data_IF_657892199753
#
_entry.id   IF_657892199753
#
_cell.length_a   1.000
_cell.length_b   1.000
_cell.length_c   1.000
_cell.angle_alpha   90.00
_cell.angle_beta   90.00
_cell.angle_gamma   90.00
#
_symmetry.space_group_name_H-M   'P 1'
#
loop_
_entity.id
_entity.type
_entity.pdbx_description
1 polymer ?
#
# COMPACT_ATOMS: atom_id res chain seq x y z
N UNK A 1 2.22 -25.77 -4.37
CA UNK A 1 1.15 -24.82 -4.37
C UNK A 1 0.07 -24.57 -3.19
N UNK A 2 -0.98 -26.34 -3.84
CA UNK A 2 -1.63 -25.98 -2.56
C UNK A 2 -1.38 -26.37 -1.09
N UNK A 3 0.01 -27.37 -1.11
CA UNK A 3 0.89 -27.24 0.20
C UNK A 3 0.78 -26.42 1.33
N UNK A 4 1.38 -25.16 0.08
CA UNK A 4 2.18 -24.29 0.79
C UNK A 4 0.94 -23.23 1.29
N UNK A 5 -0.18 -22.91 0.19
CA UNK A 5 -1.45 -22.17 1.20
C UNK A 5 -1.76 -22.97 2.46
N UNK A 6 -1.87 -24.50 2.15
CA UNK A 6 -2.95 -25.15 3.98
C UNK A 6 -1.34 -24.40 4.73
N UNK A 7 0.09 -24.56 4.43
CA UNK A 7 1.22 -24.43 5.43
C UNK A 7 0.90 -22.78 6.13
N UNK A 8 0.67 -21.99 4.98
CA UNK A 8 0.75 -20.60 5.23
C UNK A 8 -0.82 -20.48 6.13
N UNK A 9 -1.86 -21.34 5.65
CA UNK A 9 -3.08 -21.10 6.71
C UNK A 9 -3.08 -21.86 8.00
N UNK A 10 -2.18 -22.84 8.22
CA UNK A 10 -2.01 -23.71 9.21
C UNK A 10 -0.87 -22.62 10.66
N UNK A 11 0.27 -21.95 10.18
CA UNK A 11 1.06 -21.16 10.76
C UNK A 11 0.35 -19.65 11.43
N UNK A 12 -0.55 -19.12 10.72
CA UNK A 12 -1.52 -18.29 11.14
C UNK A 12 -2.81 -18.68 12.14
N UNK A 13 -3.15 -20.25 12.00
CA UNK A 13 -4.14 -20.71 12.88
C UNK A 13 -3.03 -20.31 14.44
N UNK A 14 -2.05 -20.57 13.90
CA UNK A 14 -1.19 -21.25 15.59
C UNK A 14 0.19 -19.99 16.02
N UNK A 15 -0.07 -18.61 15.04
CA UNK A 15 0.29 -17.41 15.63
C UNK A 15 1.92 -17.53 15.68
N UNK A 16 2.55 -18.81 14.74
CA UNK A 16 3.93 -18.78 14.47
C UNK A 16 4.37 -17.99 13.66
N UNK A 17 4.95 -16.52 13.89
CA UNK A 17 5.47 -15.74 12.90
C UNK A 17 6.58 -16.19 12.24
N UNK A 18 6.47 -17.54 11.28
CA UNK A 18 7.46 -17.97 10.64
C UNK A 18 7.09 -17.83 9.17
N UNK A 19 6.44 -16.73 8.52
CA UNK A 19 5.72 -16.29 7.10
C UNK A 19 6.58 -15.99 6.43
N UNK A 20 7.63 -15.30 6.50
CA UNK A 20 8.38 -14.68 5.22
C UNK A 20 8.84 -15.52 3.90
N UNK A 21 9.68 -16.43 4.94
CA UNK A 21 10.36 -17.35 3.77
C UNK A 21 9.67 -18.59 3.20
N UNK A 22 8.56 -18.73 3.68
CA UNK A 22 7.74 -19.70 3.19
C UNK A 22 6.43 -18.39 1.48
N UNK A 23 6.76 -17.40 1.97
CA UNK A 23 5.96 -16.71 1.51
C UNK A 23 6.85 -15.66 -0.12
N UNK A 24 8.13 -15.29 0.37
CA UNK A 24 9.02 -15.34 -0.66
C UNK A 24 9.16 -16.37 -1.60
N UNK A 25 9.31 -17.50 -0.73
CA UNK A 25 9.72 -19.05 -1.30
C UNK A 25 8.64 -18.87 -2.54
N UNK A 26 7.07 -18.97 -1.84
CA UNK A 26 6.26 -19.26 -2.64
C UNK A 26 6.03 -18.20 -3.83
N UNK A 27 6.15 -16.87 -3.96
CA UNK A 27 6.28 -15.76 -4.12
C UNK A 27 7.80 -15.72 -5.34
N UNK A 28 8.34 -16.39 -5.01
CA UNK A 28 9.81 -16.63 -6.01
C UNK A 28 9.36 -17.71 -6.81
N UNK A 29 8.65 -18.89 -5.98
CA UNK A 29 8.27 -20.56 -7.15
C UNK A 29 7.36 -19.83 -8.17
N UNK A 30 6.17 -19.01 -7.56
CA UNK A 30 5.68 -18.31 -8.73
C UNK A 30 5.91 -17.65 -9.80
N UNK A 31 7.10 -16.58 -9.54
CA UNK A 31 8.39 -15.88 -10.15
C UNK A 31 8.83 -17.15 -11.41
N UNK A 32 9.21 -17.65 -11.07
CA UNK A 32 10.53 -18.86 -11.20
C UNK A 32 10.50 -19.88 -11.93
N UNK A 33 8.94 -20.30 -11.65
CA UNK A 33 8.43 -21.77 -12.17
C UNK A 33 8.22 -21.73 -13.55
N UNK A 34 7.82 -20.59 -14.26
CA UNK A 34 7.88 -20.50 -15.94
C UNK A 34 9.16 -19.76 -15.98
N UNK A 35 9.78 -19.79 -17.36
CA UNK A 35 10.52 -19.33 -18.46
C UNK A 35 10.26 -18.13 -18.49
N UNK A 36 10.66 -16.68 -18.31
CA UNK A 36 9.69 -15.83 -18.38
C UNK A 36 9.38 -15.55 -19.92
N UNK A 37 10.27 -16.14 -21.06
CA UNK A 37 9.48 -16.11 -22.77
C UNK A 37 8.37 -16.85 -22.24
N UNK A 38 7.66 -17.76 -22.13
CA UNK A 38 6.81 -18.49 -22.38
C UNK A 38 5.21 -17.93 -21.14
N UNK A 39 5.94 -17.01 -19.73
CA UNK A 39 4.44 -16.31 -19.23
C UNK A 39 3.76 -15.47 -20.28
N UNK A 40 5.05 -15.08 -21.25
CA UNK A 40 4.40 -13.48 -21.97
C UNK A 40 3.65 -14.18 -23.00
N UNK A 41 3.26 -15.10 -23.19
CA UNK A 41 2.44 -15.83 -24.27
C UNK A 41 1.08 -16.68 -23.99
N UNK A 42 0.85 -16.10 -22.76
CA UNK A 42 -0.46 -16.60 -21.73
C UNK A 42 -1.07 -15.45 -21.81
N UNK A 43 -2.22 -15.77 -22.94
CA UNK A 43 -3.23 -14.41 -22.81
C UNK A 43 -3.95 -14.29 -21.45
N UNK A 44 -4.05 -12.85 -21.26
CA UNK A 44 -4.40 -12.72 -19.54
C UNK A 44 -6.24 -12.27 -20.22
N UNK A 45 -6.17 -13.22 -20.96
CA UNK A 45 -8.18 -13.56 -21.58
C UNK A 45 -8.93 -15.04 -20.22
N UNK A 46 -10.04 -15.10 -20.05
CA UNK A 46 -10.61 -15.36 -18.89
C UNK A 46 -10.05 -17.43 -19.29
N UNK A 47 -9.52 -17.50 -18.22
CA UNK A 47 -8.51 -18.49 -18.45
C UNK A 47 -7.19 -18.92 -18.38
N UNK A 48 -6.43 -17.55 -18.31
CA UNK A 48 -4.66 -17.27 -18.04
C UNK A 48 -4.26 -17.53 -17.16
N UNK A 49 -3.44 -17.26 -16.52
CA UNK A 49 -2.59 -16.81 -15.58
C UNK A 49 -2.09 -15.82 -15.49
N UNK A 50 -1.85 -15.01 -14.11
CA UNK A 50 -1.20 -13.63 -13.82
C UNK A 50 -0.31 -14.16 -12.94
N UNK A 51 1.25 -13.88 -12.77
CA UNK A 51 2.30 -14.49 -12.17
C UNK A 51 1.96 -15.68 -11.03
N UNK A 52 1.30 -16.50 -12.12
CA UNK A 52 1.34 -18.13 -11.40
C UNK A 52 -0.15 -18.28 -10.65
N UNK A 53 -0.72 -17.03 -10.71
CA UNK A 53 -2.02 -16.77 -9.90
C UNK A 53 -3.53 -17.28 -10.98
N UNK A 54 -4.28 -18.23 -10.65
CA UNK A 54 -4.95 -18.17 -11.87
C UNK A 54 -6.14 -17.14 -11.99
N UNK A 55 -6.53 -16.39 -13.05
CA UNK A 55 -7.02 -15.36 -13.25
C UNK A 55 -8.44 -15.27 -12.86
N UNK A 56 -9.17 -17.14 -12.74
CA UNK A 56 -10.61 -16.94 -13.04
C UNK A 56 -11.15 -17.32 -11.01
N UNK A 57 -9.78 -17.09 -10.15
CA UNK A 57 -9.81 -16.96 -8.71
C UNK A 57 -9.89 -15.88 -8.59
N UNK A 58 -9.64 -14.60 -9.57
CA UNK A 58 -9.48 -12.84 -8.92
C UNK A 58 -10.96 -12.47 -9.26
N UNK A 59 -11.22 -11.36 -8.38
CA UNK A 59 -12.82 -10.98 -7.72
C UNK A 59 -12.69 -9.33 -8.23
N UNK A 60 -13.85 -8.99 -8.82
CA UNK A 60 -13.69 -7.62 -8.32
C UNK A 60 -14.57 -6.73 -7.48
N UNK A 61 -13.94 -5.77 -7.30
CA UNK A 61 -14.95 -5.30 -6.21
C UNK A 61 -15.28 -3.39 -6.63
N UNK A 62 -16.42 -3.07 -5.98
CA UNK A 62 -16.90 -1.94 -6.70
C UNK A 62 -17.16 -1.16 -5.25
N UNK A 63 -16.07 -0.15 -5.12
CA UNK A 63 -16.25 0.34 -3.87
C UNK A 63 -17.36 2.33 -4.46
N UNK A 64 -18.47 2.68 -4.22
CA UNK A 64 -18.70 3.25 -4.03
C UNK A 64 -18.85 4.55 -2.90
N UNK A 65 -18.09 5.21 -2.78
CA UNK A 65 -17.92 6.15 -1.90
C UNK A 65 -18.77 7.67 -1.82
N UNK A 66 -20.12 7.57 -2.59
CA UNK A 66 -20.77 8.64 -2.68
C UNK A 66 -20.04 9.50 -3.52
N UNK A 67 -18.71 9.31 -4.37
CA UNK A 67 -18.89 10.08 -5.55
C UNK A 67 -19.39 9.96 -7.26
N UNK A 68 -19.22 10.75 -8.03
CA UNK A 68 -20.20 10.25 -9.62
C UNK A 68 -19.59 9.19 -10.17
N UNK A 69 -18.28 8.70 -9.93
CA UNK A 69 -17.58 7.50 -10.17
C UNK A 69 -17.35 6.59 -9.26
N UNK A 70 -18.22 5.35 -9.30
CA UNK A 70 -17.29 4.15 -8.26
C UNK A 70 -16.01 3.40 -8.84
N UNK A 71 -15.32 3.38 -7.64
CA UNK A 71 -13.88 3.01 -7.97
C UNK A 71 -13.94 1.34 -8.18
N UNK A 72 -13.38 0.70 -9.31
CA UNK A 72 -13.54 -0.63 -9.36
C UNK A 72 -11.96 -1.15 -9.00
N UNK A 73 -11.61 -2.25 -8.08
CA UNK A 73 -10.46 -2.95 -8.38
C UNK A 73 -10.61 -4.36 -8.82
N UNK A 74 -9.43 -5.10 -8.82
CA UNK A 74 -9.25 -6.64 -8.62
C UNK A 74 -8.41 -6.80 -7.78
N UNK A 75 -8.93 -7.99 -7.23
CA UNK A 75 -8.63 -8.58 -5.83
C UNK A 75 -8.43 -9.97 -6.14
N UNK A 76 -7.59 -10.92 -5.33
CA UNK A 76 -7.35 -12.27 -5.09
C UNK A 76 -7.20 -12.22 -3.81
N UNK A 77 -8.83 -12.78 -3.60
CA UNK A 77 -9.19 -12.87 -1.74
C UNK A 77 -8.76 -14.24 -1.59
N UNK A 78 -7.75 -15.25 -1.88
CA UNK A 78 -7.24 -16.29 -1.85
C UNK A 78 -5.84 -16.12 -1.68
N UNK A 79 -5.28 -15.12 -1.63
CA UNK A 79 -3.59 -14.39 -1.17
C UNK A 79 -4.14 -13.48 0.04
N UNK A 80 -4.56 -13.92 0.81
CA UNK A 80 -5.03 -13.15 2.43
C UNK A 80 -3.84 -12.44 2.89
N UNK A 81 -2.26 -13.06 2.22
CA UNK A 81 -1.02 -12.39 2.94
C UNK A 81 -0.01 -11.75 1.84
N UNK A 82 -0.67 -11.25 0.80
CA UNK A 82 0.20 -10.08 -0.38
C UNK A 82 -0.68 -9.43 -0.57
N UNK A 83 -0.24 -8.11 -1.00
CA UNK A 83 -0.58 -6.73 -1.26
C UNK A 83 -1.47 -6.77 -2.47
N UNK A 84 -2.24 -8.09 -2.31
CA UNK A 84 -3.49 -8.45 -3.91
C UNK A 84 -4.92 -8.68 -3.04
N UNK A 85 -4.92 -8.43 -1.92
CA UNK A 85 -6.57 -8.52 -1.25
C UNK A 85 -6.45 -7.02 -0.56
N UNK A 86 -7.66 -6.82 -0.22
CA UNK A 86 -7.74 -5.59 1.02
C UNK A 86 -7.99 -5.93 2.30
N UNK A 87 -7.19 -4.37 3.17
CA UNK A 87 -7.01 -4.73 4.22
C UNK A 87 -8.09 -3.89 5.11
N UNK A 88 -8.35 -4.07 6.21
CA UNK A 88 -9.40 -2.82 6.89
C UNK A 88 -8.44 -1.99 7.06
N UNK A 89 -7.43 -1.85 7.36
CA UNK A 89 -6.69 -0.22 7.62
C UNK A 89 -6.25 0.98 6.31
N UNK A 90 -7.05 -0.05 5.21
CA UNK A 90 -7.12 1.08 3.95
C UNK A 90 -8.14 2.06 4.19
N UNK A 91 -9.28 0.82 4.46
CA UNK A 91 -10.55 1.65 4.87
C UNK A 91 -10.59 2.33 5.74
N UNK A 92 -10.29 2.20 7.07
CA UNK A 92 -10.25 3.15 7.90
C UNK A 92 -9.56 4.41 7.81
N UNK A 93 -8.30 4.63 7.00
CA UNK A 93 -7.54 5.15 6.28
C UNK A 93 -8.28 6.64 5.27
N UNK A 94 -9.59 5.59 4.57
CA UNK A 94 -9.92 5.94 3.79
C UNK A 94 -11.26 7.06 4.52
N UNK A 95 -11.98 6.54 5.45
CA UNK A 95 -12.64 7.24 6.24
C UNK A 95 -12.34 8.72 6.92
N UNK A 96 -11.04 8.50 7.69
CA UNK A 96 -10.13 9.56 7.83
C UNK A 96 -9.80 10.38 7.34
N UNK A 97 -9.79 10.47 5.61
CA UNK A 97 -9.59 11.04 4.56
C UNK A 97 -10.27 11.71 3.86
N UNK A 98 -11.76 10.92 4.20
CA UNK A 98 -13.38 11.76 4.19
C UNK A 98 -13.22 12.64 4.81
N UNK A 99 -13.14 12.23 6.33
CA UNK A 99 -13.05 13.46 7.89
C UNK A 99 -12.26 14.96 7.20
N UNK A 100 -11.32 14.31 6.15
CA UNK A 100 -10.36 15.97 7.13
C UNK A 100 -9.86 16.43 5.11
N UNK A 101 -10.88 15.66 4.65
CA UNK A 101 -10.57 16.22 2.64
C UNK A 101 -9.72 17.41 2.46
N UNK A 102 -10.07 18.91 2.96
CA UNK A 102 -9.41 19.80 2.85
C UNK A 102 -7.84 20.02 3.13
N UNK A 103 -7.18 19.11 4.43
CA UNK A 103 -5.80 19.18 4.66
C UNK A 103 -4.91 18.07 3.09
N UNK A 104 -5.65 17.49 2.33
CA UNK A 104 -5.17 16.55 1.20
C UNK A 104 -5.37 17.44 -0.24
N UNK A 105 -6.27 18.48 -0.17
CA UNK A 105 -6.07 19.50 -1.58
C UNK A 105 -4.49 19.60 -1.46
N UNK A 106 -4.58 19.63 -2.96
CA UNK A 106 -3.10 20.38 -3.33
C UNK A 106 -1.77 19.67 -2.80
N UNK A 107 -1.79 18.65 -2.33
CA UNK A 107 -0.88 17.93 -1.23
C UNK A 107 -0.52 17.04 -2.19
N UNK A 108 1.08 16.58 -2.53
CA UNK A 108 2.03 15.65 -2.74
C UNK A 108 2.06 14.52 -1.65
N UNK A 109 1.37 13.45 -1.96
CA UNK A 109 0.96 12.32 -1.35
C UNK A 109 1.82 10.79 -1.78
N UNK A 110 2.33 10.12 -0.81
CA UNK A 110 2.90 8.78 -0.75
C UNK A 110 2.30 7.85 0.11
N UNK A 111 1.87 6.88 -1.06
CA UNK A 111 1.46 5.64 0.05
C UNK A 111 2.56 4.32 -0.15
N UNK A 112 3.25 3.78 1.03
CA UNK A 112 3.68 3.21 1.30
C UNK A 112 2.78 1.80 1.30
N UNK A 113 3.32 0.44 0.71
CA UNK A 113 2.31 -0.62 0.85
C UNK A 113 1.17 -0.72 0.23
N UNK A 114 1.28 -0.02 -1.04
CA UNK A 114 -0.22 0.17 -1.38
C UNK A 114 -1.59 -0.90 -1.87
N UNK A 115 -0.29 -1.99 -1.97
CA UNK A 115 -1.58 -3.03 -2.67
C UNK A 115 -1.65 -2.73 -3.40
N UNK A 116 -3.23 -3.23 -3.63
CA UNK A 116 -4.73 -3.35 -4.61
C UNK A 116 -4.31 -1.44 -5.16
N UNK A 117 -4.06 -0.67 -4.25
CA UNK A 117 -3.95 0.95 -4.90
C UNK A 117 -5.21 1.79 -4.50
N UNK A 118 -6.14 0.93 -3.50
CA UNK A 118 -7.32 1.64 -3.39
C UNK A 118 -7.54 2.92 -2.68
N UNK A 119 -6.47 2.83 -2.15
CA UNK A 119 -6.34 4.42 -1.37
C UNK A 119 -5.97 5.93 -2.32
N UNK A 120 -4.61 5.46 -2.85
CA UNK A 120 -4.48 6.48 -4.31
C UNK A 120 -5.76 6.41 -4.95
N UNK A 121 -6.14 5.38 -5.71
CA UNK A 121 -7.01 5.95 -6.72
C UNK A 121 -8.45 6.56 -6.07
N UNK A 122 -8.47 6.31 -4.52
CA UNK A 122 -9.93 6.87 -3.85
C UNK A 122 -9.39 8.69 -3.65
N UNK A 123 -7.65 9.04 -3.60
CA UNK A 123 -7.80 10.32 -3.86
C UNK A 123 -7.88 11.04 -5.15
N UNK A 124 -7.28 9.69 -5.45
CA UNK A 124 -7.20 10.40 -7.35
C UNK A 124 -8.67 10.64 -7.29
N UNK A 125 -10.22 10.09 -7.07
CA UNK A 125 -11.31 10.10 -7.26
C UNK A 125 -12.64 11.45 -6.59
N UNK A 126 -11.50 11.85 -5.12
CA UNK A 126 -12.69 12.68 -4.17
C UNK A 126 -11.88 13.91 -4.29
N UNK A 127 -10.74 14.46 -4.45
CA UNK A 127 -9.99 15.72 -4.53
C UNK A 127 -10.42 15.89 -5.72
N UNK A 128 -10.55 17.63 -5.50
CA UNK A 128 -10.57 18.73 -6.31
C UNK A 128 -9.55 19.06 -6.81
N UNK A 129 -8.84 19.10 -6.48
CA UNK A 129 -7.36 19.66 -7.08
C UNK A 129 -6.34 18.71 -6.06
N UNK A 130 -6.02 17.92 -6.97
CA UNK A 130 -4.78 16.37 -6.33
C UNK A 130 -3.32 17.21 -7.16
N UNK A 131 -2.42 17.17 -5.93
CA UNK A 131 -1.02 17.32 -6.18
C UNK A 131 -0.75 15.91 -6.59
N UNK A 132 0.56 15.70 -6.70
CA UNK A 132 1.11 14.41 -7.21
C UNK A 132 0.46 13.11 -6.06
N UNK A 133 0.31 11.93 -6.32
CA UNK A 133 -0.20 10.46 -5.45
C UNK A 133 1.08 9.30 -6.21
N UNK A 134 1.77 9.26 -5.09
CA UNK A 134 2.79 7.85 -5.55
C UNK A 134 2.19 6.97 -4.81
N UNK A 135 1.44 6.16 -5.44
CA UNK A 135 1.82 4.34 -4.66
C UNK A 135 2.75 3.67 -5.13
N UNK A 136 3.32 3.21 -3.92
CA UNK A 136 4.36 2.01 -3.73
C UNK A 136 4.27 1.04 -3.29
N UNK A 137 5.15 -0.12 -3.84
CA UNK A 137 4.68 -1.73 -3.00
C UNK A 137 6.33 -2.01 -3.81
N UNK A 138 6.65 -3.59 -3.32
CA UNK A 138 8.00 -3.95 -3.26
C UNK A 138 7.60 -4.90 -4.44
N UNK A 139 6.49 -5.90 -4.38
CA UNK A 139 5.93 -7.24 -5.24
C UNK A 139 5.77 -6.49 -6.71
N UNK A 140 6.28 -6.64 -7.96
CA UNK A 140 6.00 -6.25 -9.28
C UNK A 140 4.59 -6.64 -9.79
N UNK A 141 3.94 -8.31 -9.03
CA UNK A 141 2.97 -8.28 -9.07
C UNK A 141 1.70 -7.61 -8.55
N UNK A 142 1.83 -6.74 -7.76
CA UNK A 142 1.07 -6.44 -6.70
C UNK A 142 1.25 -5.13 -7.71
N UNK A 143 2.67 -4.39 -7.99
CA UNK A 143 2.30 -2.56 -9.02
C UNK A 143 1.20 -3.29 -9.95
N UNK A 144 1.74 -4.11 -10.51
CA UNK A 144 0.92 -4.45 -12.08
C UNK A 144 -0.09 -4.71 -11.83
N UNK A 145 -0.79 -5.04 -10.97
CA UNK A 145 -2.35 -5.37 -10.25
C UNK A 145 -2.50 -3.67 -10.27
N UNK A 146 -2.33 -2.98 -9.48
CA UNK A 146 -2.59 -1.71 -9.10
C UNK A 146 -2.57 -0.62 -10.44
N UNK A 147 -1.20 -1.27 -11.30
CA UNK A 147 -1.85 -0.12 -12.67
C UNK A 147 -3.10 -0.67 -13.33
N UNK A 148 -3.22 -2.20 -13.23
CA UNK A 148 -4.28 -2.85 -14.18
C UNK A 148 -5.57 -1.82 -13.21
N UNK A 149 -6.07 -1.71 -12.07
CA UNK A 149 -6.95 -1.11 -10.75
C UNK A 149 -6.96 0.69 -11.74
N UNK A 150 -5.45 1.01 -12.26
CA UNK A 150 -5.72 2.10 -12.68
C UNK A 150 -6.21 2.54 -13.87
N UNK A 151 -6.45 1.11 -14.85
CA UNK A 151 -7.45 1.02 -16.11
C UNK A 151 -8.44 0.82 -15.91
N UNK A 152 -8.38 0.12 -15.23
CA UNK A 152 -10.18 0.13 -14.85
C UNK A 152 -10.68 0.81 -14.59
N UNK A 153 -10.28 1.99 -14.12
CA UNK A 153 -10.95 3.21 -13.49
C UNK A 153 -11.11 4.47 -14.55
N UNK A 154 -10.13 4.30 -15.62
CA UNK A 154 -9.67 5.07 -16.46
C UNK A 154 -8.70 6.17 -16.09
N UNK A 155 -7.94 5.92 -15.01
CA UNK A 155 -7.01 6.99 -14.39
C UNK A 155 -5.89 6.79 -14.85
N UNK A 156 -5.18 7.94 -15.66
CA UNK A 156 -3.89 7.69 -16.19
C UNK A 156 -3.21 8.05 -15.55
N UNK A 157 -1.97 6.99 -15.29
CA UNK A 157 -0.76 6.76 -14.09
C UNK A 157 0.55 6.91 -15.13
N UNK A 158 1.89 7.01 -13.87
CA UNK A 158 2.60 6.85 -14.77
C UNK A 158 3.64 5.55 -13.93
N UNK A 159 4.61 4.79 -14.29
CA UNK A 159 5.20 3.34 -13.67
C UNK A 159 6.40 3.78 -13.26
N UNK A 160 7.21 3.99 -12.52
CA UNK A 160 9.13 3.90 -11.95
C UNK A 160 9.28 2.73 -11.15
N UNK A 161 10.50 2.21 -11.97
CA UNK A 161 11.39 1.13 -11.57
C UNK A 161 10.57 -0.19 -11.29
N UNK A 162 9.83 -0.58 -12.09
CA UNK A 162 8.81 -1.97 -11.77
C UNK A 162 9.06 -2.05 -13.34
N UNK A 163 9.10 -4.13 -13.69
CA UNK A 163 9.33 -4.62 -14.75
C UNK A 163 7.88 -5.28 -14.75
N UNK A 164 6.98 -4.71 -15.53
CA UNK A 164 6.14 -5.38 -15.88
C UNK A 164 5.61 -6.78 -16.98
N UNK A 165 4.96 -7.40 -16.50
CA UNK A 165 5.08 -8.86 -17.60
C UNK A 165 4.09 -8.94 -18.37
N UNK A 166 2.96 -8.53 -17.80
CA UNK A 166 1.56 -8.80 -18.80
C UNK A 166 0.94 -7.58 -19.17
N UNK A 167 0.72 -6.21 -18.27
CA UNK A 167 0.44 -4.83 -19.05
C UNK A 167 1.30 -4.75 -19.81
N UNK A 168 1.52 -4.45 -21.17
CA UNK A 168 1.80 -4.39 -22.67
C UNK A 168 1.87 -2.84 -22.35
N UNK A 169 2.99 -1.89 -22.89
CA UNK A 169 3.75 -0.94 -22.63
C UNK A 169 2.58 0.26 -23.87
N UNK A 170 1.41 -0.56 -24.81
CA UNK A 170 0.60 -0.08 -25.59
C UNK A 170 -0.07 0.88 -25.02
N UNK A 171 0.07 2.90 -25.23
CA UNK A 171 -0.55 3.32 -25.31
C UNK A 171 -1.61 4.02 -24.10
N UNK A 172 -1.47 3.79 -22.86
CA UNK A 172 -2.51 4.38 -21.72
C UNK A 172 -1.60 4.95 -21.07
N UNK A 173 -0.41 4.51 -20.83
CA UNK A 173 0.63 5.11 -19.77
C UNK A 173 1.51 6.18 -19.84
N UNK A 174 1.79 7.09 -21.33
CA UNK A 174 2.78 7.93 -20.74
C UNK A 174 1.86 9.59 -21.02
N UNK A 175 0.92 9.80 -20.19
CA UNK A 175 0.37 11.29 -20.05
C UNK A 175 1.17 11.85 -19.36
N UNK A 176 2.12 12.35 -19.60
CA UNK A 176 3.18 13.13 -18.80
C UNK A 176 2.56 14.11 -17.85
N UNK A 177 1.38 14.57 -18.08
CA UNK A 177 1.05 14.72 -17.09
C UNK A 177 0.31 14.48 -16.10
N UNK A 178 0.02 12.99 -15.92
CA UNK A 178 -0.56 12.42 -14.63
C UNK A 178 -0.09 12.55 -13.33
N UNK A 179 -0.93 13.12 -12.49
CA UNK A 179 -0.78 12.81 -10.74
C UNK A 179 -0.44 11.76 -10.40
N UNK A 180 -0.96 10.58 -11.05
CA UNK A 180 -1.06 9.32 -10.22
C UNK A 180 0.08 8.80 -10.51
N UNK A 181 1.13 8.18 -9.83
CA UNK A 181 2.32 7.11 -9.67
C UNK A 181 2.04 6.17 -9.48
N UNK A 182 2.54 4.81 -9.73
CA UNK A 182 2.88 3.81 -9.25
C UNK A 182 4.26 3.62 -9.14
N UNK A 183 4.90 2.86 -8.29
CA UNK A 183 6.26 3.00 -7.77
C UNK A 183 6.77 1.82 -7.14
N UNK A 184 8.15 1.19 -7.83
CA UNK A 184 8.84 0.16 -6.87
C UNK A 184 9.32 0.66 -6.05
N UNK A 185 9.58 0.83 -4.59
CA UNK A 185 9.79 0.53 -3.07
C UNK A 185 10.03 -0.43 -2.64
N UNK A 186 11.49 -1.03 -2.93
CA UNK A 186 11.88 -2.02 -1.18
C UNK A 186 12.62 -1.44 -0.14
N UNK A 187 11.64 -1.31 0.67
CA UNK A 187 11.94 -0.86 2.04
C UNK A 187 13.40 -1.39 2.83
N UNK A 188 13.91 -2.03 2.21
CA UNK A 188 14.88 -2.63 3.09
C UNK A 188 16.07 -2.60 1.78
N UNK A 189 16.02 -2.18 0.20
CA UNK A 189 16.89 -2.02 -0.32
C UNK A 189 17.03 -0.49 -1.17
N UNK A 190 16.04 0.15 -0.76
CA UNK A 190 15.85 1.47 -1.75
C UNK A 190 16.88 2.32 -1.61
N UNK A 191 17.16 3.11 -2.51
CA UNK A 191 18.31 3.84 -3.05
C UNK A 191 18.40 5.41 -3.49
N UNK A 192 19.13 6.10 -2.94
CA UNK A 192 18.81 7.60 -2.79
C UNK A 192 17.95 8.13 -3.95
N UNK A 193 18.33 7.72 -5.28
CA UNK A 193 17.09 7.80 -6.47
C UNK A 193 15.64 7.60 -6.28
N UNK A 194 15.50 6.97 -5.52
CA UNK A 194 14.01 6.31 -4.58
C UNK A 194 13.73 7.54 -4.14
N UNK A 195 14.63 8.07 -2.97
CA UNK A 195 14.39 9.60 -2.21
C UNK A 195 14.04 10.29 -2.87
N UNK A 196 14.61 11.00 -3.91
CA UNK A 196 15.02 11.58 -4.78
C UNK A 196 13.42 12.14 -5.14
N UNK A 197 13.16 10.67 -6.27
CA UNK A 197 11.96 10.46 -6.59
C UNK A 197 10.71 11.12 -5.90
N UNK A 198 10.62 10.85 -4.40
CA UNK A 198 9.55 11.25 -3.04
C UNK A 198 9.57 12.54 -2.26
N UNK A 199 10.74 12.90 -2.89
CA UNK A 199 11.45 13.88 -1.54
C UNK A 199 10.21 15.22 -1.92
N UNK A 200 9.10 16.05 -2.69
CA UNK A 200 8.25 16.49 -2.46
C UNK A 200 6.95 16.39 -2.09
N UNK A 201 7.68 14.75 -1.17
CA UNK A 201 6.05 14.60 -0.32
C UNK A 201 5.74 15.87 1.10
N UNK A 202 4.39 16.07 0.82
CA UNK A 202 3.71 16.61 2.46
C UNK A 202 3.33 15.47 3.46
N UNK A 203 2.57 14.43 2.51
CA UNK A 203 1.72 13.75 3.50
C UNK A 203 2.14 12.37 3.38
N UNK A 204 2.80 11.24 3.97
CA UNK A 204 3.35 9.96 3.91
C UNK A 204 1.62 9.39 4.56
N UNK A 205 1.45 8.23 3.44
CA UNK A 205 0.50 7.18 3.98
C UNK A 205 0.93 6.08 4.48
N UNK A 206 0.39 5.10 5.08
CA UNK A 206 0.59 3.69 4.91
C UNK A 206 -0.65 2.86 5.82
N UNK A 207 -1.15 1.86 5.48
CA UNK A 207 -2.03 0.71 5.78
C UNK A 207 -1.91 -0.33 5.95
N UNK A 208 -1.75 -0.97 7.16
CA UNK A 208 -1.15 -2.24 7.65
C UNK A 208 0.01 -2.55 7.54
N UNK A 209 1.24 -1.61 7.49
CA UNK A 209 2.40 -2.00 6.66
C UNK A 209 3.60 -2.59 8.08
N UNK A 210 3.08 -2.32 9.76
CA UNK A 210 3.84 -3.58 10.29
C UNK A 210 3.58 -4.19 10.97
N UNK A 211 3.30 -5.29 10.01
CA UNK A 211 2.95 -6.67 10.00
C UNK A 211 4.16 -7.52 10.73
N UNK A 212 5.70 -7.47 9.93
CA UNK A 212 6.90 -7.99 10.28
C UNK A 212 7.71 -7.55 11.30
N UNK A 213 8.39 -7.75 11.73
CA UNK A 213 9.26 -6.52 12.89
C UNK A 213 10.58 -6.83 11.89
N UNK A 214 10.98 -7.48 10.67
CA UNK A 214 11.89 -7.59 9.67
C UNK A 214 12.24 -6.44 8.81
N UNK A 215 10.94 -6.01 8.51
CA UNK A 215 10.64 -4.66 7.97
C UNK A 215 10.20 -3.58 8.18
N UNK A 216 10.25 -3.43 9.48
CA UNK A 216 10.06 -2.21 10.45
C UNK A 216 11.11 -1.37 10.38
N UNK A 217 12.21 -2.04 9.99
CA UNK A 217 13.65 -0.80 10.16
C UNK A 217 13.89 -0.11 9.00
N UNK A 218 13.23 -0.61 7.65
CA UNK A 218 12.92 -0.10 6.52
C UNK A 218 12.14 0.57 6.44
N UNK A 219 11.26 0.22 6.72
CA UNK A 219 9.80 1.22 6.37
C UNK A 219 10.04 2.67 7.29
N UNK A 220 10.69 2.57 8.77
CA UNK A 220 11.36 3.64 9.41
C UNK A 220 12.15 4.53 8.84
N UNK A 221 13.46 3.94 8.10
CA UNK A 221 14.32 4.47 7.40
C UNK A 221 13.96 4.86 6.29
N UNK A 222 12.97 4.68 5.55
CA UNK A 222 12.40 5.17 4.30
C UNK A 222 11.42 6.44 4.50
N UNK A 223 10.69 6.14 6.00
CA UNK A 223 9.85 7.65 6.74
C UNK A 223 10.95 8.46 7.11
N UNK A 224 12.07 8.48 7.48
CA UNK A 224 12.96 9.18 7.90
C UNK A 224 13.54 10.26 6.79
N UNK A 225 14.50 9.08 5.38
CA UNK A 225 15.05 9.84 4.96
C UNK A 225 13.84 10.91 3.93
N UNK A 226 12.69 10.44 3.69
CA UNK A 226 11.45 11.09 3.23
C UNK A 226 11.05 12.70 4.42
N UNK A 227 11.15 12.40 5.61
CA UNK A 227 11.23 13.92 6.72
C UNK A 227 12.35 14.63 6.43
N UNK A 228 13.31 13.49 5.91
CA UNK A 228 14.24 14.36 6.25
C UNK A 228 14.53 15.76 5.04
N UNK A 229 14.30 15.13 3.62
CA UNK A 229 13.85 16.01 2.59
C UNK A 229 12.72 17.34 3.10
N UNK A 230 11.48 16.73 3.74
CA UNK A 230 10.65 18.19 4.05
C UNK A 230 10.12 17.63 5.64
N UNK A 231 10.87 18.50 6.31
CA UNK A 231 10.67 18.79 7.63
C UNK A 231 8.80 19.09 7.84
N UNK A 232 8.15 19.39 7.51
CA UNK A 232 7.03 19.64 7.29
C UNK A 232 5.99 18.32 7.20
N UNK A 233 6.44 17.24 6.68
CA UNK A 233 5.82 15.96 6.01
C UNK A 233 5.39 15.37 7.18
N UNK A 234 4.01 15.08 7.31
CA UNK A 234 2.89 14.91 7.58
C UNK A 234 2.53 13.44 7.49
N UNK A 235 3.14 12.22 8.54
CA UNK A 235 2.79 11.01 8.15
C UNK A 235 1.65 10.48 9.46
N UNK A 236 0.81 10.07 8.50
CA UNK A 236 -0.16 9.04 9.06
C UNK A 236 -0.32 7.62 8.82
N UNK A 237 -0.22 6.83 9.69
CA UNK A 237 -0.28 5.67 9.57
C UNK A 237 -1.22 4.39 10.23
N UNK A 238 -2.14 4.15 9.68
CA UNK A 238 -2.96 2.99 9.92
C UNK A 238 -2.60 1.64 10.27
N UNK A 239 -2.73 1.11 11.62
CA UNK A 239 -1.96 0.03 11.79
C UNK A 239 -3.21 -1.29 12.65
N UNK A 240 -3.04 -2.54 12.11
CA UNK A 240 -3.65 -3.24 12.54
C UNK A 240 -3.05 -3.91 14.05
N UNK A 241 -3.45 -3.73 14.53
CA UNK A 241 -2.74 -4.31 16.09
C UNK A 241 -3.07 -6.05 16.20
N UNK A 242 -2.08 -6.51 15.34
CA UNK A 242 -2.22 -8.26 15.31
C UNK A 242 -1.22 -8.49 16.83
N UNK A 243 -0.23 -8.24 16.84
CA UNK A 243 0.51 -7.94 17.67
C UNK A 243 1.64 -7.01 18.55
N UNK A 244 1.38 -6.50 20.06
CA UNK A 244 1.28 -5.37 20.55
C UNK A 244 3.14 -5.19 20.69
N UNK A 245 3.50 -6.53 20.72
CA UNK A 245 4.85 -6.28 20.33
C UNK A 245 5.65 -5.80 19.59
N UNK A 246 5.35 -6.28 18.00
CA UNK A 246 5.57 -5.80 16.76
C UNK A 246 5.17 -4.31 16.78
N UNK A 247 4.18 -4.22 17.38
CA UNK A 247 3.53 -2.19 17.24
C UNK A 247 4.64 -1.42 18.25
N UNK A 248 5.23 -2.42 19.31
CA UNK A 248 5.44 -1.55 20.33
C UNK A 248 7.15 -1.24 19.66
N UNK A 249 7.35 -2.13 19.08
CA UNK A 249 8.84 -2.37 17.70
C UNK A 249 9.06 -1.36 17.24
N UNK A 250 7.82 -1.36 16.28
CA UNK A 250 7.40 -0.34 15.51
C UNK A 250 7.61 0.75 15.89
N UNK A 251 6.98 1.71 17.15
CA UNK A 251 7.13 3.02 17.80
C UNK A 251 8.37 3.21 18.30
N UNK A 252 9.54 2.46 18.72
CA UNK A 252 10.48 2.39 19.20
C UNK A 252 11.67 2.52 18.31
N UNK A 253 11.23 1.88 16.63
CA UNK A 253 12.41 2.06 15.49
C UNK A 253 12.20 3.29 14.92
N UNK A 254 10.70 4.17 15.29
CA UNK A 254 10.38 5.54 14.68
C UNK A 254 11.13 6.49 15.34
N UNK A 255 10.72 6.34 17.33
CA UNK A 255 11.89 7.61 18.04
C UNK A 255 13.18 7.11 17.76
N UNK A 256 13.56 6.50 17.93
CA UNK A 256 15.32 6.04 17.62
C UNK A 256 15.80 6.97 16.34
N UNK A 257 14.46 7.54 15.12
CA UNK A 257 14.67 8.22 14.20
C UNK A 257 14.07 9.51 14.45
N UNK A 258 13.98 10.35 15.62
CA UNK A 258 13.33 11.44 15.84
C UNK A 258 12.00 11.69 15.23
N UNK A 259 11.35 10.41 14.98
CA UNK A 259 9.61 10.73 14.46
C UNK A 259 8.54 10.06 15.74
N UNK A 260 7.80 10.51 16.59
CA UNK A 260 7.31 10.50 17.64
C UNK A 260 5.38 10.39 17.32
N UNK A 261 4.92 9.70 17.68
CA UNK A 261 3.52 10.12 17.75
C UNK A 261 2.91 11.21 18.31
N UNK A 262 2.26 12.07 17.34
CA UNK A 262 1.53 13.31 17.87
C UNK A 262 0.47 13.63 18.13
N UNK A 263 -0.37 12.58 17.68
CA UNK A 263 -1.86 12.21 18.06
C UNK A 263 -2.36 11.00 17.61
N UNK A 264 -2.51 10.45 18.61
CA UNK A 264 -3.44 8.82 18.31
C UNK A 264 -5.12 9.36 18.08
N UNK A 265 -5.90 8.92 16.41
CA UNK A 265 -6.86 9.37 16.05
C UNK A 265 -8.22 8.22 16.70
N UNK A 266 -9.14 8.31 17.39
CA UNK A 266 -10.18 7.30 17.91
C UNK A 266 -10.70 7.29 16.54
N UNK A 267 -11.01 5.58 15.84
CA UNK A 267 -11.35 5.21 14.71
C UNK A 267 -12.92 5.21 14.86
N UNK A 268 -13.21 5.33 16.09
CA UNK A 268 -14.79 4.87 16.16
C UNK A 268 -15.28 6.72 16.23
N UNK A 269 -14.44 7.99 16.14
CA UNK A 269 -14.96 8.99 15.76
C UNK A 269 -15.02 9.35 14.16
N UNK A 270 -14.63 8.23 13.51
CA UNK A 270 -14.99 8.68 12.39
C UNK A 270 -16.52 8.02 11.39
N UNK A 271 -16.44 8.40 10.58
CA UNK A 271 -17.64 8.35 9.33
C UNK A 271 -18.37 7.26 9.48
N UNK A 272 -17.68 6.08 9.61
CA UNK A 272 -18.06 4.73 10.09
C UNK A 272 -18.93 4.32 8.47
N UNK A 273 -18.24 4.57 7.68
CA UNK A 273 -19.15 4.06 6.15
C UNK A 273 -19.14 2.49 5.82
N UNK A 274 -17.36 1.93 6.61
CA UNK A 274 -17.74 0.23 6.28
C UNK A 274 -17.79 -0.31 7.32
N UNK A 275 -18.60 -1.46 7.23
CA UNK A 275 -18.78 -2.19 7.74
C UNK A 275 -17.10 -2.77 8.34
N UNK A 276 -16.86 -2.48 9.40
CA UNK A 276 -15.61 -3.46 10.03
C UNK A 276 -15.93 -3.92 11.51
N UNK A 277 -15.68 -5.28 11.09
CA UNK A 277 -16.16 -6.06 12.35
C UNK A 277 -15.38 -5.23 14.08
N UNK A 278 -14.69 -5.65 14.64
CA UNK A 278 -13.34 -4.43 15.06
C UNK A 278 -12.67 -3.58 14.87
N UNK A 279 -13.44 -1.96 14.64
CA UNK A 279 -12.20 -1.30 14.17
C UNK A 279 -11.41 -0.55 15.42
N UNK A 280 -11.11 -0.85 16.63
CA UNK A 280 -10.64 -0.75 17.74
C UNK A 280 -9.63 -1.43 17.59
N UNK A 281 -9.27 -2.46 16.87
CA UNK A 281 -8.09 -3.07 16.08
C UNK A 281 -6.92 -2.15 15.40
N UNK A 282 -7.35 -1.22 14.78
CA UNK A 282 -6.65 -0.52 13.95
C UNK A 282 -6.37 0.85 14.97
N UNK A 283 -4.91 1.12 15.06
CA UNK A 283 -4.63 2.03 15.35
C UNK A 283 -4.12 3.05 14.33
N UNK A 284 -4.89 4.32 14.52
CA UNK A 284 -4.68 5.26 13.26
C UNK A 284 -3.89 6.61 13.95
N UNK A 285 -2.77 6.73 13.96
CA UNK A 285 -1.71 8.27 14.21
C UNK A 285 -1.18 9.11 13.57
N UNK A 286 -0.83 10.37 13.86
CA UNK A 286 -0.26 11.37 12.96
C UNK A 286 1.04 11.19 13.74
N UNK A 287 1.79 11.04 13.11
CA UNK A 287 3.48 11.00 13.76
C UNK A 287 3.82 12.45 13.08
N UNK A 288 5.08 12.96 13.50
CA UNK A 288 5.76 14.39 13.54
C UNK A 288 7.28 13.93 13.98
N UNK A 289 8.24 15.13 13.64
CA UNK A 289 9.78 14.78 13.86
C UNK A 289 9.62 15.77 15.75
N UNK A 290 10.03 14.59 16.08
CA UNK A 290 10.28 15.12 17.92
C UNK A 290 10.07 16.76 18.30
N UNK A 291 10.80 17.43 17.33
CA UNK A 291 11.30 19.24 17.50
C UNK A 291 10.66 20.00 16.41
N UNK A 292 9.16 19.19 15.84
CA UNK A 292 8.05 19.63 15.45
C UNK A 292 6.90 19.78 16.09
N UNK A 293 7.12 19.05 17.44
CA UNK A 293 5.73 18.72 18.10
C UNK A 293 5.81 20.23 19.22
N UNK A 294 5.03 21.27 19.18
CA UNK A 294 4.87 22.19 20.43
C UNK A 294 4.84 21.72 21.76
N UNK A 295 5.72 22.34 22.63
CA UNK A 295 6.08 21.41 23.83
C UNK A 295 4.85 22.47 24.47
N UNK A 296 4.19 21.37 24.82
CA UNK A 296 2.55 22.03 25.88
C UNK A 296 3.08 22.55 27.10
N UNK A 297 3.15 23.73 27.02
CA UNK A 297 3.17 24.85 28.08
C UNK A 297 2.16 24.58 28.76
#
# INVERSE_FOLDING_TARGET
MRNYIEMIENCENNGEGVYDDLIEDYSEMLIGSGNRKEMVNMDCSEGGYFYGYDMKESSFRIYDFLCENPIVVRVFPQFLNVGLALWVDGLVEIEYIIANLESFERKNIVELGSGIGLVGLFLMNILKETGRITMTDYLDCVLENCSYCCELNNIPHKVYNSEYIYLKEDKSSKNENSNLHVMKLDWMNFTEQDIELLKDTDILIAADVAYDSSVIPGLCDVTQQLFNRNRNLIILFAITKRNEKTFEYFVSEMEKRDMVVSKEISTTDLPQLFMIEDRTTVRLFEMKGRNNIPHDQ
#
